data_IF_667902148658
#
_entry.id   IF_667902148658
#
_cell.length_a   1.000
_cell.length_b   1.000
_cell.length_c   1.000
_cell.angle_alpha   90.00
_cell.angle_beta   90.00
_cell.angle_gamma   90.00
#
_symmetry.space_group_name_H-M   'P 1'
#
loop_
_entity.id
_entity.type
_entity.pdbx_description
1 polymer ?
#
# COMPACT_ATOMS: atom_id res chain seq x y z
N UNK A 1 3.67 -1.41 17.47
CA UNK A 1 4.59 -1.09 16.46
C UNK A 1 4.46 -1.15 14.71
N UNK A 2 3.88 -2.31 14.39
CA UNK A 2 3.22 -1.91 12.83
C UNK A 2 2.10 -1.42 12.29
N UNK A 3 1.28 -2.23 13.71
CA UNK A 3 -0.54 -1.29 13.30
C UNK A 3 -0.61 0.09 13.51
N UNK A 4 0.22 0.60 14.91
CA UNK A 4 0.38 1.76 14.84
C UNK A 4 0.99 2.64 13.91
N UNK A 5 2.25 2.24 13.33
CA UNK A 5 2.85 2.83 12.13
C UNK A 5 1.32 2.81 10.69
N UNK A 6 0.83 2.12 10.53
CA UNK A 6 0.37 1.80 9.16
C UNK A 6 -0.76 2.71 9.57
N UNK A 7 -1.78 2.95 10.90
CA UNK A 7 -2.61 3.90 11.07
C UNK A 7 -2.54 5.29 11.20
N UNK A 8 -1.50 5.75 11.05
CA UNK A 8 -0.89 7.28 10.62
C UNK A 8 -1.06 7.77 9.36
N UNK A 9 -1.43 6.71 8.14
CA UNK A 9 -1.75 7.13 7.00
C UNK A 9 -2.75 7.03 6.37
N UNK A 10 -3.26 7.52 5.50
CA UNK A 10 -4.42 7.64 4.67
C UNK A 10 -4.35 7.68 3.20
N UNK A 11 -3.45 7.53 2.40
CA UNK A 11 -2.53 7.03 1.37
C UNK A 11 -1.02 6.45 1.53
N UNK A 12 -0.90 6.02 0.78
CA UNK A 12 0.30 4.87 0.23
C UNK A 12 0.53 5.47 -0.83
N UNK A 13 1.92 5.48 -1.15
CA UNK A 13 2.69 4.92 -2.78
C UNK A 13 2.60 3.55 -3.23
N UNK A 14 2.25 3.85 -4.63
CA UNK A 14 2.05 2.80 -5.29
C UNK A 14 3.01 2.18 -6.30
N UNK A 15 3.58 1.46 -6.24
CA UNK A 15 4.56 1.01 -7.61
C UNK A 15 3.91 -0.39 -8.20
N UNK A 16 3.29 0.32 -9.47
CA UNK A 16 2.84 -0.33 -10.76
C UNK A 16 3.79 -0.87 -11.30
N UNK A 17 3.14 -2.01 -13.05
CA UNK A 17 4.30 -2.13 -13.52
C UNK A 17 3.43 -1.45 -14.93
N UNK A 18 3.76 -0.55 -15.83
CA UNK A 18 3.17 -0.31 -17.18
C UNK A 18 3.47 -1.64 -18.36
N UNK A 19 2.93 -1.24 -19.62
CA UNK A 19 3.01 -1.75 -20.44
C UNK A 19 4.03 -2.25 -21.42
N UNK A 20 5.16 -1.65 -20.94
CA UNK A 20 6.53 -1.50 -21.48
C UNK A 20 7.61 -2.35 -19.96
N UNK A 21 6.92 -2.90 -19.40
CA UNK A 21 7.15 -3.30 -18.09
C UNK A 21 8.21 -2.68 -17.44
N UNK A 22 8.14 -1.24 -17.54
CA UNK A 22 8.64 -0.49 -16.42
C UNK A 22 8.11 -0.15 -15.25
N UNK A 23 8.62 0.17 -13.83
CA UNK A 23 8.03 0.30 -12.90
C UNK A 23 7.32 1.81 -12.93
N UNK A 24 6.79 1.97 -12.32
CA UNK A 24 5.93 3.37 -12.50
C UNK A 24 4.97 4.00 -10.46
N UNK A 25 5.51 4.72 -9.97
CA UNK A 25 5.05 4.77 -8.68
C UNK A 25 4.35 6.19 -9.17
N UNK A 26 3.28 6.12 -8.13
CA UNK A 26 2.27 6.87 -7.89
C UNK A 26 1.70 6.76 -6.68
N UNK A 27 0.77 7.45 -6.24
CA UNK A 27 -0.30 7.54 -4.80
C UNK A 27 -1.67 7.15 -5.21
N UNK A 28 -1.78 6.18 -3.75
CA UNK A 28 -3.43 6.88 -3.83
C UNK A 28 -4.21 7.08 -2.25
N UNK A 29 -5.04 7.17 -1.84
CA UNK A 29 -5.97 6.93 -0.89
C UNK A 29 -6.17 5.94 -0.60
N UNK A 30 -6.38 4.75 0.48
CA UNK A 30 -6.43 3.72 0.70
C UNK A 30 -7.37 3.57 2.11
N UNK A 31 -8.23 2.28 2.29
CA UNK A 31 -8.59 1.68 3.47
C UNK A 31 -7.88 -0.02 3.68
N UNK A 32 -8.29 0.07 4.63
CA UNK A 32 -7.91 -1.14 5.54
C UNK A 32 -9.41 -2.09 5.95
N UNK A 33 -9.67 -3.22 5.10
CA UNK A 33 -11.06 -3.61 5.68
C UNK A 33 -10.88 -5.30 5.85
N UNK A 34 -11.10 -6.12 6.95
CA UNK A 34 -10.61 -7.14 6.94
C UNK A 34 -9.91 -7.71 6.41
N UNK A 35 -8.78 -7.17 6.92
CA UNK A 35 -7.46 -7.37 6.38
C UNK A 35 -6.89 -7.08 5.15
N UNK A 36 -7.92 -6.79 4.60
CA UNK A 36 -7.62 -6.61 2.91
C UNK A 36 -7.51 -4.88 2.62
N UNK A 37 -6.71 -4.48 2.15
CA UNK A 37 -6.20 -3.11 1.48
C UNK A 37 -7.06 -3.06 0.18
N UNK A 38 -7.28 -1.45 0.26
CA UNK A 38 -8.36 -1.51 -1.45
C UNK A 38 -7.55 0.42 -1.42
N UNK A 39 -7.63 -0.07 -2.66
CA UNK A 39 -7.98 1.37 -3.12
C UNK A 39 -8.95 1.87 -4.04
N UNK A 40 -9.45 3.18 -4.67
CA UNK A 40 -10.24 3.31 -5.28
C UNK A 40 -9.76 4.77 -6.74
N UNK A 41 -9.90 3.74 -7.70
CA UNK A 41 -8.89 4.42 -9.09
C UNK A 41 -9.85 5.13 -10.00
N UNK A 42 -9.52 6.00 -10.66
CA UNK A 42 -10.05 6.36 -12.19
C UNK A 42 -9.05 5.52 -12.87
N UNK A 43 -9.74 5.03 -14.12
CA UNK A 43 -9.18 4.78 -15.48
C UNK A 43 -8.15 5.91 -16.14
N UNK A 44 -8.51 7.08 -16.12
CA UNK A 44 -7.70 8.12 -16.89
C UNK A 44 -6.24 8.11 -16.13
N UNK A 45 -6.08 7.66 -14.83
CA UNK A 45 -4.89 7.82 -14.28
C UNK A 45 -3.57 6.44 -14.46
N UNK A 46 -2.62 6.52 -14.84
CA UNK A 46 -1.94 5.87 -14.97
C UNK A 46 -1.62 4.43 -14.45
N UNK A 47 -1.76 4.40 -12.94
CA UNK A 47 -1.69 3.51 -12.18
C UNK A 47 -2.81 2.04 -12.14
N UNK A 48 -4.45 2.94 -12.90
CA UNK A 48 -5.60 2.04 -12.48
C UNK A 48 -5.33 0.97 -14.03
N UNK A 49 -4.81 1.59 -15.75
CA UNK A 49 -4.29 0.89 -16.57
C UNK A 49 -3.50 -0.13 -15.89
N UNK A 50 -2.43 0.07 -15.26
CA UNK A 50 -1.52 -0.70 -14.98
C UNK A 50 -1.63 -2.28 -14.43
N UNK A 51 -2.50 -1.46 -13.45
CA UNK A 51 -3.26 -2.92 -12.67
C UNK A 51 -3.97 -3.77 -13.64
N UNK A 52 -4.96 -3.04 -13.90
CA UNK A 52 -5.59 -3.77 -15.20
C UNK A 52 -4.92 -4.70 -16.18
N UNK A 53 -3.80 -4.19 -16.43
CA UNK A 53 -2.95 -5.52 -17.31
C UNK A 53 -1.98 -6.03 -16.32
N UNK A 54 -1.58 -5.72 -15.33
CA UNK A 54 -0.41 -6.52 -14.66
C UNK A 54 -0.79 -6.40 -13.15
N UNK A 55 -1.90 -7.24 -12.77
CA UNK A 55 -2.09 -7.73 -11.02
C UNK A 55 -0.99 -7.19 -9.88
N UNK A 56 0.16 -7.33 -10.26
CA UNK A 56 1.56 -6.86 -9.19
C UNK A 56 1.80 -5.53 -9.15
N UNK A 57 1.75 -5.26 -7.40
CA UNK A 57 1.69 -3.87 -7.00
C UNK A 57 2.32 -3.99 -5.52
N UNK A 58 2.87 -2.88 -5.37
CA UNK A 58 3.36 -2.91 -4.15
C UNK A 58 3.46 -1.28 -3.95
N UNK A 59 2.97 -1.62 -2.22
CA UNK A 59 2.28 -0.83 -1.23
C UNK A 59 3.69 -0.19 -0.39
N UNK A 60 3.76 1.29 -0.51
CA UNK A 60 4.84 1.94 0.14
C UNK A 60 4.31 2.64 1.12
N UNK A 61 4.72 2.46 2.52
CA UNK A 61 4.24 3.32 3.65
C UNK A 61 5.26 3.80 4.29
N UNK A 62 5.67 5.68 4.22
CA UNK A 62 6.87 5.85 5.44
C UNK A 62 6.85 7.04 5.04
N UNK A 63 7.59 7.11 6.19
CA UNK A 63 7.02 8.13 7.40
C UNK A 63 7.72 9.73 6.86
N UNK A 64 6.89 10.85 6.61
CA UNK A 64 7.49 11.88 5.95
C UNK A 64 8.28 12.86 6.74
N UNK A 65 9.52 13.04 5.62
CA UNK A 65 10.68 13.42 5.61
C UNK A 65 10.80 14.58 6.97
N UNK A 66 9.92 15.62 6.81
CA UNK A 66 9.14 16.69 7.76
C UNK A 66 9.33 15.95 9.17
N UNK A 67 9.36 15.11 9.62
CA UNK A 67 8.84 13.85 10.89
C UNK A 67 9.88 13.53 11.09
N UNK A 68 10.38 13.01 10.63
CA UNK A 68 11.41 11.45 10.70
C UNK A 68 12.80 12.09 11.54
N UNK A 69 13.36 11.39 12.62
CA UNK A 69 13.97 11.74 13.15
C UNK A 69 15.66 11.62 12.66
N UNK A 70 15.56 10.41 11.78
CA UNK A 70 16.89 10.80 10.52
C UNK A 70 16.93 10.42 9.25
N UNK A 71 17.06 10.85 8.54
CA UNK A 71 16.67 10.86 6.98
C UNK A 71 16.91 9.75 6.21
N UNK A 72 18.24 9.06 6.69
CA UNK A 72 18.70 7.50 6.62
C UNK A 72 17.86 6.33 7.02
N UNK A 73 16.84 6.71 7.85
CA UNK A 73 16.20 5.66 8.80
C UNK A 73 14.95 6.16 8.97
N UNK A 74 14.52 6.19 7.79
CA UNK A 74 13.20 6.82 7.82
C UNK A 74 12.15 5.73 8.18
N UNK A 75 11.09 5.39 9.12
CA UNK A 75 10.51 4.27 9.14
C UNK A 75 9.60 4.20 7.79
N UNK A 76 9.47 2.99 7.64
CA UNK A 76 8.96 2.26 6.42
C UNK A 76 8.28 0.97 6.50
N UNK A 77 7.34 0.92 5.82
CA UNK A 77 6.63 -0.59 5.64
C UNK A 77 5.87 -0.72 3.71
N UNK A 78 6.67 -2.09 3.76
CA UNK A 78 6.34 -2.43 1.66
C UNK A 78 5.72 -3.34 1.84
N UNK A 79 4.52 -3.73 1.15
CA UNK A 79 3.62 -4.94 0.91
C UNK A 79 3.84 -5.08 0.05
N UNK A 80 4.29 -6.26 -0.67
CA UNK A 80 3.65 -7.01 -1.65
C UNK A 80 2.26 -7.43 -2.53
N UNK A 81 1.98 -7.41 -2.99
CA UNK A 81 0.45 -7.48 -3.46
C UNK A 81 -0.17 -8.06 -4.77
N UNK A 82 -1.21 -8.82 -4.67
CA UNK A 82 -1.89 -8.45 -5.99
C UNK A 82 -3.37 -8.31 -5.93
N UNK A 83 -3.47 -7.62 -7.00
CA UNK A 83 -4.78 -6.68 -7.15
C UNK A 83 -5.93 -7.61 -8.27
N UNK A 84 -7.04 -7.12 -7.63
CA UNK A 84 -8.40 -8.03 -8.08
C UNK A 84 -9.15 -6.57 -8.68
N UNK A 85 -9.95 -6.56 -9.12
CA UNK A 85 -11.18 -5.35 -9.33
C UNK A 85 -12.64 -6.05 -8.91
N UNK A 86 -12.29 -5.37 -7.52
CA UNK A 86 -14.51 -5.28 -6.96
C UNK A 86 -15.67 -4.94 -8.27
N UNK A 87 -16.53 -6.18 -8.27
CA UNK A 87 -17.58 -6.06 -9.29
C UNK A 87 -18.77 -5.00 -8.81
N UNK A 88 -18.83 -3.78 -9.40
CA UNK A 88 -19.62 -2.35 -8.85
C UNK A 88 -20.72 -2.79 -8.38
N UNK A 89 -21.54 -3.62 -8.85
CA UNK A 89 -23.21 -3.67 -8.29
C UNK A 89 -22.92 -4.98 -7.16
N UNK A 90 -21.67 -5.02 -6.74
CA UNK A 90 -22.02 -6.23 -5.51
C UNK A 90 -21.88 -5.18 -4.00
N UNK A 91 -22.48 -6.14 -3.05
CA UNK A 91 -22.54 -5.80 -1.94
C UNK A 91 -21.05 -4.89 -1.40
N UNK A 92 -19.78 -5.55 -1.60
CA UNK A 92 -18.53 -5.49 -1.10
C UNK A 92 -18.41 -4.41 -1.78
N UNK A 93 -18.57 -3.95 -2.78
CA UNK A 93 -18.36 -2.61 -3.62
C UNK A 93 -19.11 -1.34 -3.02
N UNK A 94 -20.41 -1.89 -2.54
CA UNK A 94 -21.14 -0.43 -1.27
C UNK A 94 -20.26 -0.43 -0.06
N UNK A 95 -20.62 -1.90 0.68
CA UNK A 95 -19.49 -1.35 2.01
C UNK A 95 -18.41 -0.92 1.65
N UNK A 96 -17.46 -1.32 1.24
CA UNK A 96 -16.16 -0.72 0.85
C UNK A 96 -16.28 0.97 0.75
N UNK A 97 -16.79 1.50 -0.66
CA UNK A 97 -17.38 3.03 -0.90
C UNK A 97 -18.12 3.80 0.56
N UNK A 98 -18.34 2.62 1.32
CA UNK A 98 -18.89 3.57 2.43
C UNK A 98 -17.78 3.99 3.56
N UNK A 99 -16.69 3.15 3.35
CA UNK A 99 -15.73 2.89 4.24
C UNK A 99 -14.81 4.56 3.78
N UNK A 100 -14.74 4.38 2.38
CA UNK A 100 -13.78 5.40 1.75
C UNK A 100 -14.87 7.02 2.13
N UNK A 101 -15.72 6.85 2.01
CA UNK A 101 -16.72 7.96 2.49
C UNK A 101 -16.30 8.55 3.34
N UNK A 102 -16.20 7.96 4.59
CA UNK A 102 -15.64 8.50 6.15
C UNK A 102 -14.41 9.01 5.91
N UNK A 103 -13.33 9.01 5.01
CA UNK A 103 -12.28 9.74 4.51
C UNK A 103 -12.16 11.27 3.71
N UNK A 104 -13.28 11.06 2.74
CA UNK A 104 -14.00 12.29 2.23
C UNK A 104 -15.48 12.11 1.60
N UNK A 105 -16.01 12.18 2.16
CA UNK A 105 -17.65 12.27 1.69
C UNK A 105 -17.98 12.51 0.37
N UNK A 106 -17.74 13.76 0.21
CA UNK A 106 -17.84 14.42 -0.86
C UNK A 106 -17.11 14.46 -2.21
N UNK A 107 -16.09 13.92 -1.76
CA UNK A 107 -15.45 13.19 -3.41
C UNK A 107 -15.92 11.99 -3.61
N UNK A 108 -16.16 11.06 -2.78
CA UNK A 108 -16.20 9.58 -3.02
C UNK A 108 -18.36 9.84 -3.85
N UNK A 109 -18.62 10.61 -2.99
CA UNK A 109 -20.06 10.51 -3.60
C UNK A 109 -20.47 11.54 -5.01
N UNK A 110 -19.24 12.00 -5.39
CA UNK A 110 -19.08 12.56 -6.91
C UNK A 110 -18.68 11.53 -7.36
N UNK A 111 -17.86 10.64 -6.88
CA UNK A 111 -16.77 9.94 -8.26
C UNK A 111 -17.20 7.99 -8.31
N UNK A 112 -18.35 8.11 -7.27
CA UNK A 112 -18.53 6.83 -7.09
C UNK A 112 -19.99 6.20 -8.21
N UNK A 113 -20.28 7.36 -8.40
CA UNK A 113 -21.09 7.34 -9.83
C UNK A 113 -20.60 7.81 -11.19
N UNK A 114 -19.46 7.59 -10.75
CA UNK A 114 -18.25 7.48 -12.66
C UNK A 114 -18.10 6.32 -13.17
N UNK A 115 -18.24 5.81 -14.29
CA UNK A 115 -18.13 4.22 -14.42
C UNK A 115 -16.42 4.27 -14.56
N UNK A 116 -15.76 5.01 -14.77
CA UNK A 116 -13.69 5.23 -14.97
C UNK A 116 -13.62 4.77 -13.70
N UNK A 117 -14.36 4.94 -12.69
CA UNK A 117 -13.80 4.88 -11.27
C UNK A 117 -14.03 3.26 -11.32
N UNK A 118 -12.73 2.68 -10.80
CA UNK A 118 -12.94 0.98 -10.05
C UNK A 118 -11.93 1.01 -9.13
N UNK A 119 -12.63 0.00 -7.93
CA UNK A 119 -12.46 -0.20 -6.79
C UNK A 119 -11.44 -1.55 -7.08
N UNK A 120 -9.90 -1.40 -6.25
CA UNK A 120 -9.53 -2.97 -6.08
C UNK A 120 -8.99 -3.22 -5.09
N UNK A 121 -9.46 -4.39 -4.75
CA UNK A 121 -8.78 -4.98 -3.75
C UNK A 121 -7.59 -5.31 -3.88
N UNK A 122 -6.34 -5.22 -2.56
CA UNK A 122 -4.94 -5.52 -2.70
C UNK A 122 -4.70 -5.81 -1.21
N UNK A 123 -4.32 -7.57 -2.52
CA UNK A 123 -4.31 -8.90 -1.25
C UNK A 123 -2.98 -8.93 -1.12
N UNK A 124 -2.61 -8.84 0.16
CA UNK A 124 -0.95 -8.80 0.63
C UNK A 124 -0.63 -10.32 0.30
N UNK A 125 1.22 -10.05 -0.15
CA UNK A 125 1.77 -11.54 -0.64
C UNK A 125 2.56 -11.97 0.71
N UNK A 126 3.54 -10.92 0.72
CA UNK A 126 4.72 -10.37 1.33
C UNK A 126 4.69 -9.26 1.95
N UNK A 127 5.19 -9.07 2.66
CA UNK A 127 6.29 -7.57 3.13
C UNK A 127 7.27 -7.29 4.22
N UNK A 128 7.95 -6.37 4.71
CA UNK A 128 8.81 -5.90 5.23
C UNK A 128 8.77 -4.06 6.07
N UNK A 129 9.36 -4.56 6.92
CA UNK A 129 9.10 -3.44 7.41
C UNK A 129 11.07 -2.52 7.86
N UNK A 130 10.96 -1.55 8.53
CA UNK A 130 12.33 -1.12 8.47
C UNK A 130 11.52 0.53 9.88
N UNK A 131 12.15 0.15 10.96
CA UNK A 131 11.74 1.09 11.90
C UNK A 131 13.04 1.91 12.70
N UNK A 132 14.39 1.80 11.96
CA UNK A 132 15.50 2.29 12.40
C UNK A 132 16.57 1.43 11.88
N UNK A 133 17.49 1.96 12.16
CA UNK A 133 19.22 1.68 12.04
C UNK A 133 19.26 -0.04 13.31
N UNK A 134 19.39 -1.57 12.39
CA UNK A 134 18.95 -2.63 13.07
C UNK A 134 17.78 -3.48 13.07
N UNK A 135 16.62 -2.47 12.57
CA UNK A 135 15.38 -2.64 12.38
C UNK A 135 14.63 -2.87 11.69
N UNK A 136 15.40 -4.09 11.32
CA UNK A 136 14.28 -4.43 9.87
C UNK A 136 13.85 -5.84 10.22
N UNK A 137 12.44 -5.97 9.73
CA UNK A 137 11.79 -7.50 9.41
C UNK A 137 11.28 -7.25 8.38
N UNK A 138 11.05 -8.82 8.64
CA UNK A 138 9.92 -9.62 7.39
C UNK A 138 8.48 -9.62 8.11
N UNK A 139 7.07 -9.04 7.48
CA UNK A 139 5.87 -9.18 7.66
C UNK A 139 5.08 -10.55 7.41
N UNK A 140 4.82 -11.25 8.42
CA UNK A 140 4.34 -12.62 7.96
C UNK A 140 2.94 -12.82 8.95
N UNK A 141 2.60 -14.21 9.13
CA UNK A 141 1.45 -14.11 9.30
C UNK A 141 0.15 -14.18 8.14
N UNK A 142 -0.93 -15.32 8.88
CA UNK A 142 -1.88 -15.15 7.60
C UNK A 142 -2.59 -13.80 7.36
N UNK A 143 -2.60 -12.74 7.99
CA UNK A 143 -2.90 -11.24 7.99
C UNK A 143 -1.81 -10.33 7.71
N UNK A 144 -0.71 -10.71 7.17
CA UNK A 144 0.41 -9.78 7.39
C UNK A 144 0.51 -8.77 8.35
N UNK A 145 0.38 -9.14 9.94
CA UNK A 145 0.55 -8.06 10.83
C UNK A 145 1.71 -8.90 11.79
N UNK A 146 2.19 -9.83 11.53
CA UNK A 146 3.38 -10.18 12.69
C UNK A 146 4.75 -9.63 11.96
N UNK A 147 5.32 -9.15 12.98
CA UNK A 147 6.81 -8.90 12.62
C UNK A 147 8.41 -9.86 13.05
N UNK A 148 8.80 -10.33 12.03
CA UNK A 148 9.93 -11.62 12.58
C UNK A 148 11.20 -10.60 12.35
N UNK A 149 11.86 -10.47 12.63
CA UNK A 149 13.35 -9.62 13.20
C UNK A 149 13.76 -10.73 11.59
N UNK A 150 15.03 -9.92 11.02
CA UNK A 150 15.86 -10.30 9.92
C UNK A 150 16.87 -10.44 10.92
N UNK A 151 17.67 -11.26 10.55
CA UNK A 151 18.97 -12.05 11.14
C UNK A 151 20.45 -10.65 10.66
N UNK A 152 20.78 -9.86 11.74
CA UNK A 152 21.80 -9.39 11.91
C UNK A 152 22.95 -9.37 11.53
N UNK A 153 22.95 -10.69 11.11
CA UNK A 153 24.78 -11.58 10.73
C UNK A 153 25.11 -11.47 9.20
N UNK A 154 24.11 -10.99 8.49
CA UNK A 154 24.44 -10.46 7.46
C UNK A 154 24.53 -8.76 7.07
N UNK A 155 24.21 -8.23 8.02
CA UNK A 155 24.03 -6.76 8.36
C UNK A 155 25.87 -5.99 7.58
N UNK A 156 25.95 -5.20 7.74
CA UNK A 156 27.14 -4.19 6.72
C UNK A 156 28.27 -4.14 7.32
N UNK A 157 29.50 -4.52 6.11
CA UNK A 157 30.65 -5.03 6.35
C UNK A 157 31.15 -3.96 6.50
N UNK A 158 32.15 -3.42 7.88
CA UNK A 158 32.90 -2.07 7.81
C UNK A 158 33.97 -2.48 7.37
N UNK A 159 34.52 -1.67 6.12
CA UNK A 159 36.10 -1.67 5.97
C UNK A 159 36.67 -1.13 7.38
N UNK A 160 37.63 -2.26 7.89
CA UNK A 160 38.55 -1.94 8.51
C UNK A 160 39.78 -0.94 8.14
N UNK A 161 39.95 0.09 8.35
CA UNK A 161 41.40 0.90 8.28
C UNK A 161 42.52 0.02 8.98
#
# INVERSE_FOLDING_TARGET
MLKEFLNQFKSTILGTIDKNNYPFNSYSVFIKHNNNYYVYLSDMAKHAQNIKSNCKVSMFFIEDENKCENIFARKRVVFQAQASIIKRDSNKFTEILNEFEKIDKKTVQITRNMIDFNLFELKVIYGEAVFGFGKAYTISGEKFDKLIPKDSSAGHKHITK
#
